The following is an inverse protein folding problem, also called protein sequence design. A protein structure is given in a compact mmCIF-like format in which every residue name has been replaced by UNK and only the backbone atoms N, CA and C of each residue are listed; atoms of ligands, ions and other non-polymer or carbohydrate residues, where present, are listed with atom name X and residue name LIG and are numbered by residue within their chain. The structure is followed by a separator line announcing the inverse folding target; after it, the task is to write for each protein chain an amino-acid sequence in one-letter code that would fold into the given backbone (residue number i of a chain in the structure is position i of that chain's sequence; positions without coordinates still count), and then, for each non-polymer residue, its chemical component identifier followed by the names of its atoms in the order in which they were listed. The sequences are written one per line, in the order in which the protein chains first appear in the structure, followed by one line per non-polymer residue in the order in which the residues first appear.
data_IF_269228218144
#
_entry.id   IF_269228218144
#
_cell.length_a   1.000
_cell.length_b   1.000
_cell.length_c   1.000
_cell.angle_alpha   90.00
_cell.angle_beta   90.00
_cell.angle_gamma   90.00
#
_symmetry.space_group_name_H-M   'P 1'
#
loop_
_entity.id
_entity.type
_entity.pdbx_description
1 polymer ?
#
# COMPACT_ATOMS: atom_id res chain seq x y z
N UNK A 1 7.24 -68.55 -21.04
CA UNK A 1 7.76 -69.15 -22.03
C UNK A 1 6.44 -68.83 -23.30
N UNK A 2 7.14 -68.69 -24.82
CA UNK A 2 5.77 -68.04 -25.40
C UNK A 2 4.42 -67.50 -25.75
N UNK A 3 4.61 -66.33 -26.08
CA UNK A 3 5.17 -65.56 -27.78
C UNK A 3 3.92 -66.32 -28.31
N UNK A 4 3.27 -65.25 -29.17
CA UNK A 4 3.03 -65.43 -30.30
C UNK A 4 1.36 -64.67 -30.91
N UNK A 5 1.38 -63.76 -31.23
CA UNK A 5 0.93 -63.64 -32.87
C UNK A 5 -0.38 -63.71 -33.02
N UNK A 6 -1.30 -62.86 -33.48
CA UNK A 6 -1.65 -61.83 -34.62
C UNK A 6 -1.87 -63.46 -35.57
N UNK A 7 -3.18 -62.77 -36.56
CA UNK A 7 -3.85 -61.59 -36.64
C UNK A 7 -4.90 -62.31 -37.80
N UNK A 8 -5.91 -61.14 -37.72
CA UNK A 8 -6.72 -61.12 -39.18
C UNK A 8 -7.96 -61.72 -39.50
N UNK A 9 -9.17 -61.82 -39.93
CA UNK A 9 -9.80 -60.65 -41.06
C UNK A 9 -11.08 -60.95 -41.34
N UNK A 10 -11.89 -60.09 -41.74
CA UNK A 10 -13.45 -60.32 -42.70
C UNK A 10 -14.87 -59.93 -41.89
N UNK A 11 -15.70 -59.29 -41.78
CA UNK A 11 -16.28 -58.13 -43.24
C UNK A 11 -17.14 -57.07 -42.53
N UNK A 12 -17.36 -56.13 -43.02
CA UNK A 12 -18.78 -55.41 -43.43
C UNK A 12 -20.10 -55.65 -42.82
N UNK A 13 -20.61 -54.28 -42.57
CA UNK A 13 -20.87 -53.50 -42.49
C UNK A 13 -22.25 -52.81 -42.58
N UNK A 14 -22.69 -51.71 -41.38
CA UNK A 14 -24.09 -50.91 -41.94
C UNK A 14 -23.77 -50.09 -41.48
N UNK A 15 -24.40 -48.86 -41.61
CA UNK A 15 -23.93 -47.60 -41.04
C UNK A 15 -25.12 -47.16 -40.33
N UNK A 16 -25.30 -46.65 -38.89
CA UNK A 16 -26.00 -45.96 -38.48
C UNK A 16 -25.70 -44.30 -38.06
N UNK A 17 -25.62 -43.58 -38.54
CA UNK A 17 -25.30 -42.49 -38.43
C UNK A 17 -26.33 -41.76 -37.34
N UNK A 18 -24.83 -41.55 -36.20
CA UNK A 18 -25.35 -40.42 -35.20
C UNK A 18 -24.55 -39.35 -35.48
N UNK A 19 -25.35 -38.46 -35.42
CA UNK A 19 -24.31 -37.06 -35.43
C UNK A 19 -24.45 -36.72 -34.13
N UNK A 20 -23.03 -36.79 -33.83
CA UNK A 20 -22.18 -36.25 -32.50
C UNK A 20 -22.03 -35.00 -32.81
N UNK A 21 -23.13 -33.80 -32.48
CA UNK A 21 -22.77 -32.53 -32.04
C UNK A 21 -21.98 -32.55 -30.79
N UNK A 22 -20.76 -31.84 -31.14
CA UNK A 22 -19.68 -31.45 -29.77
C UNK A 22 -20.84 -30.23 -29.29
N UNK A 23 -21.38 -30.77 -27.96
CA UNK A 23 -22.02 -29.43 -27.46
C UNK A 23 -20.49 -28.83 -26.57
N UNK A 24 -20.57 -28.10 -27.12
CA UNK A 24 -19.45 -26.57 -26.72
C UNK A 24 -20.13 -26.50 -25.32
N UNK A 25 -19.94 -27.29 -24.19
CA UNK A 25 -19.78 -26.83 -23.18
C UNK A 25 -18.62 -25.45 -22.78
N UNK A 26 -19.24 -23.85 -23.36
CA UNK A 26 -18.99 -22.62 -22.99
C UNK A 26 -19.39 -22.74 -21.29
N UNK A 27 -17.62 -23.76 -20.41
CA UNK A 27 -17.73 -22.95 -19.38
C UNK A 27 -17.26 -21.69 -19.25
N UNK A 28 -18.72 -20.56 -19.46
CA UNK A 28 -18.43 -19.72 -19.01
C UNK A 28 -18.52 -19.34 -17.37
N UNK A 29 -17.45 -19.74 -16.65
CA UNK A 29 -16.62 -19.25 -15.68
C UNK A 29 -15.85 -17.89 -16.03
N UNK A 30 -16.49 -17.19 -16.36
CA UNK A 30 -16.04 -15.87 -16.39
C UNK A 30 -15.78 -14.96 -15.31
N UNK A 31 -14.82 -15.31 -14.36
CA UNK A 31 -14.71 -14.64 -13.47
C UNK A 31 -14.16 -12.95 -13.97
N UNK A 32 -15.31 -12.90 -14.27
CA UNK A 32 -15.64 -11.10 -13.90
C UNK A 32 -15.09 -10.57 -12.57
N UNK A 33 -14.42 -9.81 -12.31
CA UNK A 33 -14.58 -9.62 -11.02
C UNK A 33 -14.86 -8.63 -11.03
N UNK A 34 -16.25 -8.62 -10.38
CA UNK A 34 -17.38 -7.73 -10.41
C UNK A 34 -17.45 -7.06 -9.26
N UNK A 35 -17.25 -5.63 -10.23
CA UNK A 35 -16.78 -4.25 -9.10
C UNK A 35 -17.98 -4.28 -8.20
N UNK A 36 -17.06 -4.02 -7.02
CA UNK A 36 -18.90 -3.56 -6.26
C UNK A 36 -19.28 -2.31 -6.54
N UNK A 37 -20.43 -1.91 -6.13
CA UNK A 37 -21.49 -0.85 -6.85
C UNK A 37 -22.53 -0.57 -6.33
N UNK A 38 -23.39 -0.24 -6.28
CA UNK A 38 -25.21 0.45 -6.10
C UNK A 38 -25.65 -0.78 -6.43
N UNK A 39 -26.01 -1.69 -7.51
CA UNK A 39 -26.15 -2.96 -7.36
C UNK A 39 -26.16 -3.42 -6.25
N UNK A 40 -24.59 -4.33 -5.88
CA UNK A 40 -24.07 -4.65 -5.17
C UNK A 40 -25.05 -4.55 -3.19
N UNK A 41 -24.87 -3.11 -3.27
CA UNK A 41 -25.00 -2.78 -2.05
C UNK A 41 -26.94 -2.51 -1.66
N UNK A 42 -27.31 -2.35 -3.16
CA UNK A 42 -29.09 -2.67 -2.88
C UNK A 42 -29.61 -4.12 -2.89
N UNK A 43 -28.54 -4.58 -3.39
CA UNK A 43 -29.12 -6.30 -3.20
C UNK A 43 -28.50 -6.61 -2.03
N UNK A 44 -27.84 -6.22 -0.96
CA UNK A 44 -27.80 -6.23 0.17
C UNK A 44 -26.43 -6.62 1.02
N UNK A 45 -24.90 -6.44 -0.04
CA UNK A 45 -23.83 -6.23 0.30
C UNK A 45 -23.23 -4.94 1.19
N UNK A 46 -23.87 -5.16 2.24
CA UNK A 46 -23.86 -4.10 3.29
C UNK A 46 -22.35 -4.17 4.49
N UNK A 47 -21.81 -3.61 4.66
CA UNK A 47 -20.15 -3.04 5.23
C UNK A 47 -20.78 -3.61 7.10
N UNK A 48 -21.16 -2.67 7.99
CA UNK A 48 -21.69 -3.58 9.00
C UNK A 48 -21.89 -4.68 9.72
N UNK A 49 -22.48 -5.54 8.57
CA UNK A 49 -22.62 -6.89 9.36
C UNK A 49 -21.37 -7.47 9.31
N UNK A 50 -20.04 -7.32 9.11
CA UNK A 50 -19.16 -8.00 8.52
C UNK A 50 -18.69 -7.59 9.71
N UNK A 51 -18.17 -6.27 10.39
CA UNK A 51 -17.49 -5.48 11.34
C UNK A 51 -18.01 -6.49 12.76
N UNK A 52 -16.62 -7.09 12.78
CA UNK A 52 -16.32 -7.51 14.31
C UNK A 52 -15.68 -6.62 15.61
N UNK A 53 -15.27 -7.25 16.36
CA UNK A 53 -14.34 -6.54 17.82
C UNK A 53 -13.06 -6.17 17.22
N UNK A 54 -12.41 -7.02 16.40
CA UNK A 54 -11.04 -6.99 15.97
C UNK A 54 -10.94 -6.58 14.62
N UNK A 55 -11.88 -5.68 14.12
CA UNK A 55 -12.38 -5.47 12.78
C UNK A 55 -11.43 -3.59 12.81
N UNK A 56 -10.62 -3.61 13.06
CA UNK A 56 -9.51 -2.47 13.42
C UNK A 56 -8.13 -2.16 12.59
N UNK A 57 -8.39 -0.74 12.29
CA UNK A 57 -6.56 -0.25 11.61
C UNK A 57 -6.03 0.04 12.94
N UNK A 58 -4.70 -0.36 13.01
CA UNK A 58 -3.55 -0.55 13.78
C UNK A 58 -2.47 -0.09 13.14
N UNK A 59 -2.01 1.09 13.53
CA UNK A 59 -0.57 1.86 12.88
C UNK A 59 0.72 1.59 13.63
N UNK A 60 1.53 1.21 13.16
CA UNK A 60 2.98 0.69 14.07
C UNK A 60 3.89 1.75 13.43
N UNK A 61 3.71 3.22 14.27
CA UNK A 61 5.01 4.13 14.06
C UNK A 61 5.90 4.06 14.93
N UNK A 62 7.25 4.81 14.45
CA UNK A 62 8.32 5.07 15.16
C UNK A 62 9.22 5.23 13.91
N UNK A 63 10.93 5.15 14.60
CA UNK A 63 11.87 5.86 14.11
C UNK A 63 12.47 4.88 13.17
N UNK A 64 13.24 5.18 12.00
CA UNK A 64 13.77 4.37 10.93
C UNK A 64 13.90 2.31 11.76
N UNK A 65 15.47 2.49 12.48
CA UNK A 65 15.10 1.49 12.91
C UNK A 65 14.76 0.66 14.27
N UNK A 66 13.24 1.41 14.71
CA UNK A 66 12.84 1.03 15.86
C UNK A 66 12.68 -0.39 16.53
N UNK A 67 12.45 -1.15 15.05
CA UNK A 67 12.07 -2.66 15.08
C UNK A 67 10.55 -2.98 14.68
N UNK A 68 9.91 -1.67 13.88
CA UNK A 68 8.43 -1.51 13.67
C UNK A 68 7.83 -2.76 13.16
N UNK A 69 8.33 -3.08 11.99
CA UNK A 69 7.93 -4.42 11.68
C UNK A 69 7.88 -6.00 12.13
N UNK A 70 8.96 -6.29 12.74
CA UNK A 70 8.56 -7.19 13.53
C UNK A 70 7.71 -7.19 14.82
N UNK A 71 7.32 -6.55 15.19
CA UNK A 71 6.41 -6.17 16.18
C UNK A 71 5.00 -6.22 15.66
N UNK A 72 4.83 -5.44 14.67
CA UNK A 72 3.53 -5.49 14.07
C UNK A 72 3.14 -6.71 13.32
N UNK A 73 4.35 -7.43 12.61
CA UNK A 73 4.26 -9.05 12.12
C UNK A 73 3.45 -10.16 13.41
N UNK A 74 4.49 -9.56 14.36
CA UNK A 74 3.77 -10.23 15.32
C UNK A 74 2.57 -10.31 16.10
N UNK A 75 2.35 -8.97 16.02
CA UNK A 75 0.92 -8.69 16.45
C UNK A 75 0.12 -8.78 15.78
N UNK A 76 0.17 -8.99 14.70
CA UNK A 76 -1.02 -9.36 13.25
C UNK A 76 -0.83 -10.69 13.62
N UNK A 77 -0.01 -11.86 14.05
CA UNK A 77 -0.13 -13.37 13.88
C UNK A 77 -1.17 -13.42 15.33
N UNK A 78 -0.74 -12.65 16.26
CA UNK A 78 -1.43 -13.28 17.71
C UNK A 78 -3.10 -12.68 17.62
N UNK A 79 -3.55 -11.63 17.01
CA UNK A 79 -4.73 -10.78 17.06
C UNK A 79 -5.14 -11.54 15.54
N UNK A 80 -4.95 -12.25 14.73
CA UNK A 80 -5.34 -12.75 13.52
C UNK A 80 -5.72 -11.86 12.17
N UNK A 81 -5.05 -10.61 12.51
CA UNK A 81 -5.29 -9.50 11.59
C UNK A 81 -4.37 -9.45 9.89
N UNK A 82 -4.39 -8.29 9.29
CA UNK A 82 -3.39 -8.69 8.05
C UNK A 82 -2.44 -8.05 8.54
N UNK A 83 -1.66 -8.41 7.96
CA UNK A 83 -0.16 -7.40 8.38
C UNK A 83 -0.15 -7.11 6.72
N UNK A 84 0.47 -5.47 6.78
CA UNK A 84 0.54 -4.95 5.57
C UNK A 84 1.93 -4.41 5.88
N UNK A 85 3.44 -4.99 5.05
CA UNK A 85 4.66 -4.34 5.67
C UNK A 85 5.09 -3.08 4.90
N UNK A 86 6.08 -2.39 5.94
CA UNK A 86 6.25 -0.78 5.24
C UNK A 86 6.43 -0.40 3.44
N UNK A 87 6.08 0.32 2.86
CA UNK A 87 5.22 -0.25 1.64
C UNK A 87 7.30 0.67 0.54
N UNK A 88 7.70 -0.18 -0.19
CA UNK A 88 8.53 0.25 -0.73
C UNK A 88 8.12 1.37 -1.94
N UNK A 89 9.10 2.11 -2.77
CA UNK A 89 8.89 2.61 -3.93
C UNK A 89 8.64 1.42 -5.38
N UNK A 90 8.53 0.73 -4.89
CA UNK A 90 8.19 -0.51 -5.73
C UNK A 90 6.82 -1.34 -5.51
N UNK A 91 6.10 -0.68 -4.66
CA UNK A 91 4.60 -1.53 -3.85
C UNK A 91 3.55 -1.65 -4.99
N UNK A 92 3.83 -0.61 -5.81
CA UNK A 92 2.19 -0.31 -6.93
C UNK A 92 2.66 -1.76 -7.99
N UNK A 93 3.73 -1.56 -7.94
CA UNK A 93 4.30 -2.50 -9.38
C UNK A 93 4.34 -4.20 -8.89
N UNK A 94 4.70 -4.62 -7.14
CA UNK A 94 4.31 -5.73 -6.86
C UNK A 94 3.26 -6.40 -6.75
N UNK A 95 2.52 -5.11 -6.33
CA UNK A 95 0.32 -5.38 -6.40
C UNK A 95 0.05 -5.50 -7.96
N UNK A 96 0.74 -4.91 -9.17
CA UNK A 96 0.01 -5.11 -10.64
C UNK A 96 0.81 -6.34 -11.01
N UNK A 97 1.66 -7.16 -10.48
CA UNK A 97 1.87 -8.18 -10.70
C UNK A 97 2.94 -8.32 -11.67
N UNK A 98 4.17 -7.12 -11.94
CA UNK A 98 4.87 -6.58 -12.17
C UNK A 98 6.09 -7.36 -11.71
N UNK A 99 7.58 -7.44 -12.76
CA UNK A 99 9.13 -7.91 -12.07
C UNK A 99 9.19 -6.91 -10.55
N UNK A 100 9.90 -7.42 -10.03
CA UNK A 100 9.95 -6.50 -8.59
C UNK A 100 10.67 -5.55 -8.77
N UNK A 101 11.84 -5.46 -9.92
CA UNK A 101 12.59 -4.17 -9.77
C UNK A 101 12.30 -3.60 -11.51
N UNK A 102 11.34 -2.53 -11.34
CA UNK A 102 11.21 -1.02 -12.50
C UNK A 102 12.24 -0.76 -12.39
N UNK A 103 12.23 -0.43 -13.94
CA UNK A 103 13.76 0.52 -13.49
C UNK A 103 13.07 1.80 -12.96
N UNK A 104 14.15 2.78 -12.22
CA UNK A 104 13.72 4.10 -11.48
C UNK A 104 13.12 4.96 -12.56
N UNK A 105 13.29 4.93 -14.15
CA UNK A 105 12.99 5.67 -14.94
C UNK A 105 10.91 5.91 -14.24
N UNK A 106 10.90 5.01 -14.14
CA UNK A 106 8.92 4.20 -14.20
C UNK A 106 8.35 4.26 -12.90
N UNK A 107 9.45 4.37 -11.92
CA UNK A 107 9.29 4.32 -10.01
C UNK A 107 9.81 5.56 -9.92
N UNK A 108 8.89 6.74 -10.27
CA UNK A 108 8.84 8.88 -9.79
C UNK A 108 10.24 8.75 -10.06
N UNK A 109 11.47 8.52 -10.49
CA UNK A 109 12.90 8.79 -10.63
C UNK A 109 13.23 9.13 -9.23
N UNK A 110 12.89 8.16 -8.21
CA UNK A 110 13.35 9.03 -7.19
C UNK A 110 14.13 7.23 -6.30
N UNK A 111 15.07 7.78 -5.52
CA UNK A 111 15.73 6.76 -5.02
C UNK A 111 16.13 7.27 -3.67
N UNK A 112 16.08 6.22 -2.64
CA UNK A 112 16.74 5.95 -1.35
C UNK A 112 18.11 6.32 -0.60
N UNK A 113 18.66 5.80 -2.25
CA UNK A 113 20.09 5.78 -2.00
C UNK A 113 20.78 6.96 -2.27
N UNK A 114 19.93 7.99 -3.54
CA UNK A 114 20.99 8.86 -3.67
C UNK A 114 20.12 9.91 -2.59
N UNK A 115 19.46 9.89 -2.18
CA UNK A 115 18.63 10.58 -0.92
C UNK A 115 19.88 10.33 0.29
N UNK A 116 19.90 9.64 0.65
CA UNK A 116 20.66 9.35 1.58
C UNK A 116 22.52 9.64 1.35
N UNK A 117 22.75 9.62 -0.09
CA UNK A 117 24.39 9.84 -0.47
C UNK A 117 24.48 10.97 -0.36
N UNK A 118 23.78 12.45 -1.12
CA UNK A 118 23.38 13.30 -0.66
C UNK A 118 21.77 14.42 -1.05
N UNK A 119 21.34 14.58 0.24
CA UNK A 119 20.45 14.94 0.10
C UNK A 119 19.85 16.47 0.18
N UNK A 120 20.95 17.05 -0.50
CA UNK A 120 20.92 18.28 -0.60
C UNK A 120 21.45 19.03 -2.59
N UNK A 121 20.90 17.42 -2.86
CA UNK A 121 21.03 17.75 -4.36
C UNK A 121 20.12 18.17 -5.32
N UNK A 122 21.17 19.24 -5.98
CA UNK A 122 19.70 20.23 -6.86
C UNK A 122 18.92 19.79 -7.98
N UNK A 123 19.02 17.90 -8.19
CA UNK A 123 18.10 17.10 -8.52
C UNK A 123 16.42 17.06 -8.40
N UNK A 124 16.44 17.55 -7.21
CA UNK A 124 15.17 17.83 -6.27
C UNK A 124 14.60 16.57 -6.09
N UNK A 125 15.39 15.43 -5.74
CA UNK A 125 15.41 14.01 -5.39
C UNK A 125 14.55 13.52 -4.20
N UNK A 126 15.05 14.51 -3.28
CA UNK A 126 14.44 14.88 -1.68
C UNK A 126 13.28 14.91 -1.84
N UNK A 127 12.37 16.02 -2.07
CA UNK A 127 11.04 16.37 -2.47
C UNK A 127 10.42 15.72 -2.96
N UNK A 128 10.89 15.00 -4.56
CA UNK A 128 10.24 13.54 -5.19
C UNK A 128 10.08 12.83 -4.89
N UNK A 129 10.95 12.10 -3.69
CA UNK A 129 10.81 10.96 -3.18
C UNK A 129 10.12 10.63 -2.16
N UNK A 130 9.69 11.69 -1.33
CA UNK A 130 9.07 12.29 -0.36
C UNK A 130 7.90 12.12 -0.16
N UNK A 131 7.81 13.10 -2.00
CA UNK A 131 5.77 12.95 -2.36
C UNK A 131 5.68 11.49 -2.62
N UNK A 132 6.83 11.17 -3.42
CA UNK A 132 6.10 9.68 -4.12
C UNK A 132 5.85 8.34 -3.02
N UNK A 133 6.73 8.24 -1.81
CA UNK A 133 5.99 8.04 -0.68
C UNK A 133 5.04 8.07 0.09
N UNK A 134 4.80 9.54 0.15
CA UNK A 134 3.03 9.83 0.67
C UNK A 134 2.41 9.05 -0.89
N UNK A 135 2.29 9.59 -1.58
CA UNK A 135 1.68 8.73 -2.56
C UNK A 135 1.40 7.11 -2.83
N UNK A 136 2.12 6.21 -2.10
CA UNK A 136 2.69 5.57 -1.83
C UNK A 136 1.77 4.41 -0.71
N UNK A 137 2.05 5.63 0.19
CA UNK A 137 1.40 5.10 1.95
C UNK A 137 -0.02 5.47 1.86
N UNK A 138 -0.63 6.45 0.75
CA UNK A 138 -1.60 6.69 0.87
C UNK A 138 -2.68 5.52 -0.12
N UNK A 139 -1.95 5.25 -1.21
CA UNK A 139 -2.33 3.66 -1.95
C UNK A 139 -2.58 2.43 -1.21
N UNK A 140 -1.48 2.19 -0.36
CA UNK A 140 -1.51 1.38 1.00
C UNK A 140 -2.81 1.36 1.88
N UNK A 141 -2.58 2.55 2.08
CA UNK A 141 -4.14 2.93 3.18
C UNK A 141 -5.39 3.01 2.67
N UNK A 142 -5.38 2.97 1.02
CA UNK A 142 -6.37 2.50 0.34
C UNK A 142 -6.97 0.92 0.55
N UNK A 143 -5.71 0.56 0.42
CA UNK A 143 -6.20 -1.23 0.20
C UNK A 143 -6.07 -1.60 1.52
N UNK A 144 -5.72 -0.97 2.48
CA UNK A 144 -5.90 -1.50 4.07
C UNK A 144 -7.58 -1.01 4.38
N UNK A 145 -7.92 -0.41 3.53
CA UNK A 145 -9.37 -0.08 4.25
C UNK A 145 -10.22 -0.66 3.07
N UNK A 146 -10.01 -0.94 2.05
CA UNK A 146 -10.66 -1.78 0.93
C UNK A 146 -10.52 -3.50 1.83
N UNK A 147 -9.72 -3.69 2.49
CA UNK A 147 -9.78 -5.11 2.98
C UNK A 147 -10.34 -5.17 4.07
N UNK A 148 -10.25 -3.79 5.38
CA UNK A 148 -11.22 -3.94 5.94
C UNK A 148 -12.52 -4.08 5.98
N UNK A 149 -12.55 -3.58 4.89
CA UNK A 149 -14.35 -3.12 4.48
C UNK A 149 -15.11 -3.90 3.95
N UNK A 150 -13.95 -4.95 2.96
CA UNK A 150 -14.65 -5.89 2.15
C UNK A 150 -14.51 -7.27 3.25
N UNK A 151 -13.59 -7.59 4.14
CA UNK A 151 -13.38 -8.99 4.67
C UNK A 151 -13.79 -8.44 6.41
N UNK A 152 -14.03 -7.42 6.73
CA UNK A 152 -14.24 -7.19 8.02
C UNK A 152 -12.79 -7.79 8.77
N UNK A 153 -12.11 -8.36 8.70
CA UNK A 153 -10.92 -8.36 8.97
C UNK A 153 -9.93 -7.36 9.13
N UNK A 154 -9.23 -7.06 10.65
CA UNK A 154 -8.47 -6.00 10.58
C UNK A 154 -7.15 -6.07 10.23
N UNK A 155 -6.77 -4.75 10.10
CA UNK A 155 -5.05 -4.45 9.45
C UNK A 155 -4.66 -3.72 10.41
N UNK A 156 -2.91 -4.21 9.96
CA UNK A 156 -1.90 -3.80 10.69
C UNK A 156 -1.01 -3.25 9.74
N UNK A 157 -0.65 -2.07 10.12
CA UNK A 157 0.41 -0.96 9.18
C UNK A 157 1.48 -0.49 10.08
N UNK A 158 2.26 -1.16 8.81
CA UNK A 158 3.91 -0.18 9.34
C UNK A 158 3.69 0.97 8.63
N UNK A 159 4.01 2.21 9.57
CA UNK A 159 2.86 3.60 9.13
C UNK A 159 2.23 4.25 8.86
N UNK A 160 1.93 5.17 8.71
CA UNK A 160 0.42 5.80 8.44
C UNK A 160 0.69 7.04 7.25
N UNK A 161 -0.43 7.16 5.83
CA UNK A 161 0.14 8.56 5.72
C UNK A 161 0.07 9.98 6.73
N UNK A 162 -0.73 9.42 7.68
CA UNK A 162 -0.71 10.74 9.09
C UNK A 162 0.47 10.54 9.72
N UNK A 163 1.45 9.69 9.53
CA UNK A 163 3.03 10.18 10.13
C UNK A 163 3.86 10.07 8.90
N UNK A 164 3.57 10.57 7.98
CA UNK A 164 4.53 11.12 6.94
C UNK A 164 5.04 12.41 7.12
N UNK A 165 3.99 13.25 8.00
CA UNK A 165 4.45 14.99 8.17
C UNK A 165 5.79 15.09 9.07
N UNK A 166 6.45 13.92 9.71
CA UNK A 166 7.18 13.93 10.45
C UNK A 166 8.70 13.81 9.93
N UNK A 167 8.64 13.47 8.45
CA UNK A 167 9.79 12.81 7.84
C UNK A 167 9.69 14.39 6.88
N UNK A 168 9.05 15.40 6.88
CA UNK A 168 9.13 16.63 5.63
C UNK A 168 9.24 17.59 6.42
N UNK A 169 9.10 17.56 7.96
CA UNK A 169 9.12 18.46 9.01
C UNK A 169 10.39 18.41 9.31
N UNK A 170 11.40 17.19 9.67
CA UNK A 170 12.86 16.83 9.88
C UNK A 170 13.57 17.32 8.47
N UNK A 171 13.25 17.04 6.98
CA UNK A 171 13.49 17.28 5.97
C UNK A 171 14.00 19.07 6.25
N UNK A 172 12.79 19.75 6.60
CA UNK A 172 12.50 21.32 6.43
C UNK A 172 13.98 21.34 7.68
N UNK A 173 13.98 21.18 8.74
CA UNK A 173 14.64 21.88 9.69
C UNK A 173 16.28 21.31 9.11
N UNK A 174 16.50 20.75 8.61
CA UNK A 174 18.10 20.34 8.07
C UNK A 174 18.34 21.16 7.09
N UNK A 175 17.07 21.66 6.35
CA UNK A 175 17.39 22.31 4.72
C UNK A 175 17.95 21.21 3.97
N UNK A 176 17.05 20.57 3.73
CA UNK A 176 17.23 19.55 2.63
C UNK A 176 15.82 20.32 1.50
N UNK A 177 14.70 20.64 2.09
CA UNK A 177 13.46 20.76 1.19
C UNK A 177 13.51 22.43 1.10
N UNK A 178 13.09 22.72 -0.07
CA UNK A 178 12.27 24.45 0.09
C UNK A 178 10.85 24.67 0.38
N UNK A 179 11.01 26.07 1.19
CA UNK A 179 9.62 25.78 1.78
C UNK A 179 8.01 25.64 0.84
N UNK A 180 8.50 25.49 -0.68
CA UNK A 180 7.47 26.31 -1.28
C UNK A 180 7.26 24.43 -1.59
N UNK A 181 7.82 23.69 -1.36
CA UNK A 181 7.30 22.20 -1.20
C UNK A 181 7.04 21.95 -0.13
N UNK A 182 7.10 22.82 1.03
CA UNK A 182 6.46 22.14 2.47
C UNK A 182 5.06 22.58 1.78
N UNK A 183 4.74 23.37 1.64
CA UNK A 183 3.50 24.50 1.20
C UNK A 183 2.30 23.59 0.65
N UNK A 184 3.39 23.04 -0.61
CA UNK A 184 2.86 21.99 -1.61
C UNK A 184 2.16 20.57 -0.76
N UNK A 185 2.67 19.79 -0.34
CA UNK A 185 2.83 18.79 0.44
C UNK A 185 1.36 19.38 1.75
N UNK A 186 1.55 20.34 2.27
CA UNK A 186 0.24 20.88 3.51
C UNK A 186 -1.18 20.70 2.66
N UNK A 187 -1.05 21.47 1.19
CA UNK A 187 -2.39 21.29 0.07
C UNK A 187 -2.78 20.05 -0.45
N UNK A 188 -1.83 19.13 -0.82
CA UNK A 188 -2.63 17.85 -0.67
C UNK A 188 -2.58 16.98 0.19
N UNK A 189 -2.03 16.94 1.33
CA UNK A 189 -2.22 16.49 3.11
C UNK A 189 -3.89 16.70 3.02
N UNK A 190 -3.88 18.35 3.03
CA UNK A 190 -5.28 18.50 3.51
C UNK A 190 -6.58 18.12 2.50
N UNK A 191 -5.91 18.10 1.48
CA UNK A 191 -6.95 17.84 0.26
C UNK A 191 -7.23 15.63 0.43
N UNK A 192 -6.37 15.35 0.48
CA UNK A 192 -6.15 14.14 0.14
C UNK A 192 -7.00 13.53 1.71
N UNK A 193 -6.23 13.51 2.64
CA UNK A 193 -6.35 13.21 4.19
C UNK A 193 -7.83 13.41 4.40
N UNK A 194 -8.37 14.18 4.40
CA UNK A 194 -10.13 14.33 4.56
C UNK A 194 -11.29 13.33 3.64
N UNK A 195 -10.47 12.89 3.30
CA UNK A 195 -11.65 11.73 2.65
C UNK A 195 -11.04 10.08 3.03
N UNK A 196 -10.14 10.50 3.93
CA UNK A 196 -9.76 8.88 4.62
C UNK A 196 -10.03 9.14 6.18
N UNK A 197 -10.86 7.87 6.48
CA UNK A 197 -10.71 7.64 8.00
C UNK A 197 -9.58 7.35 8.51
N UNK A 198 -9.50 8.37 10.10
CA UNK A 198 -8.05 7.96 10.50
C UNK A 198 -7.94 6.63 11.12
N UNK A 199 -6.46 5.90 11.52
CA UNK A 199 -6.57 4.54 11.98
C UNK A 199 -7.28 4.26 13.34
N UNK A 200 -7.28 3.56 13.81
CA UNK A 200 -8.16 3.17 15.37
C UNK A 200 -7.24 3.65 15.91
N UNK A 201 -6.15 2.89 16.12
CA UNK A 201 -5.39 2.53 17.06
C UNK A 201 -3.71 2.91 16.45
N UNK A 202 -2.78 4.02 16.84
CA UNK A 202 -1.64 4.74 16.72
C UNK A 202 -0.43 4.14 17.64
N UNK A 203 0.62 2.79 17.52
CA UNK A 203 1.20 2.60 18.01
C UNK A 203 2.45 3.11 17.96
N UNK A 204 3.14 3.94 19.11
CA UNK A 204 4.45 4.66 18.92
C UNK A 204 5.05 3.96 19.88
N UNK A 205 6.51 3.72 18.79
CA UNK A 205 7.93 3.08 19.63
C UNK A 205 8.61 4.00 20.08
N UNK A 206 9.31 4.04 20.92
CA UNK A 206 9.96 5.43 21.50
C UNK A 206 11.84 4.79 21.69
N UNK A 207 12.19 4.87 20.79
CA UNK A 207 13.97 4.36 20.63
C UNK A 207 14.75 5.82 20.65
N UNK A 208 15.40 5.58 21.34
CA UNK A 208 16.17 6.90 21.70
C UNK A 208 17.24 6.68 20.33
N UNK A 209 17.62 7.98 19.46
CA UNK A 209 18.20 8.28 18.75
C UNK A 209 19.71 7.39 18.42
N UNK A 210 20.44 7.36 19.85
CA UNK A 210 21.91 6.83 19.86
C UNK A 210 21.86 5.27 19.46
N UNK A 211 20.64 4.61 19.96
CA UNK A 211 20.37 3.40 19.78
C UNK A 211 19.90 2.98 18.05
N UNK A 212 18.91 3.96 17.50
CA UNK A 212 18.44 4.11 16.40
C UNK A 212 19.68 3.70 15.48
N UNK A 213 21.14 4.77 15.67
CA UNK A 213 21.74 5.10 14.93
C UNK A 213 23.10 3.36 15.09
N UNK A 214 22.95 3.22 16.06
CA UNK A 214 23.77 2.19 16.59
C UNK A 214 23.56 0.60 15.56
N UNK A 215 21.90 0.86 15.52
CA UNK A 215 21.01 -0.74 14.60
C UNK A 215 20.86 0.11 13.02
N UNK A 216 20.98 0.91 13.23
CA UNK A 216 21.38 1.35 11.21
C UNK A 216 23.03 1.19 10.90
N UNK A 217 23.67 1.12 11.49
CA UNK A 217 25.30 0.78 11.81
C UNK A 217 25.57 -0.82 11.12
N UNK A 218 24.59 -1.52 12.23
CA UNK A 218 24.12 -3.15 12.11
C UNK A 218 23.65 -3.66 11.01
N UNK A 219 22.85 -2.99 10.02
CA UNK A 219 22.31 -3.18 9.11
C UNK A 219 23.00 -3.47 7.77
N UNK A 220 24.42 -3.27 7.66
CA UNK A 220 24.98 -3.16 7.21
C UNK A 220 24.95 -2.71 5.59
N UNK A 221 23.89 -1.82 5.52
CA UNK A 221 23.42 -1.03 4.32
C UNK A 221 24.31 0.17 4.28
N UNK A 222 25.69 -0.03 3.42
CA UNK A 222 26.38 1.30 3.14
C UNK A 222 25.91 2.91 3.25
N UNK A 223 24.26 2.91 2.80
CA UNK A 223 23.89 4.87 2.55
C UNK A 223 23.21 4.60 3.36
N UNK A 224 22.85 4.06 4.99
CA UNK A 224 22.21 4.28 5.70
C UNK A 224 23.16 4.54 6.69
N UNK A 225 24.13 4.14 6.78
CA UNK A 225 25.40 4.14 7.58
C UNK A 225 25.69 6.26 7.60
N UNK A 226 25.36 6.76 6.84
CA UNK A 226 25.61 8.35 6.53
C UNK A 226 24.59 8.75 7.25
N UNK A 227 23.76 8.47 7.88
CA UNK A 227 22.14 9.49 8.23
C UNK A 227 22.52 10.63 9.44
N UNK A 228 22.22 11.37 9.15
CA UNK A 228 22.73 12.79 10.31
C UNK A 228 22.00 12.44 11.54
N UNK A 229 22.78 12.13 12.69
CA UNK A 229 22.78 12.76 14.03
C UNK A 229 20.95 13.49 14.33
N UNK A 230 21.26 14.60 13.72
CA UNK A 230 20.41 15.61 13.51
C UNK A 230 19.13 15.62 12.88
N UNK A 231 19.10 15.01 12.02
CA UNK A 231 18.28 14.09 11.52
C UNK A 231 17.14 13.18 12.36
N UNK A 232 17.48 12.16 12.79
CA UNK A 232 17.16 11.68 13.57
C UNK A 232 16.30 12.49 14.44
N UNK A 233 17.15 12.99 15.41
CA UNK A 233 16.19 14.09 16.34
C UNK A 233 15.28 14.72 15.73
N UNK A 234 15.51 14.80 14.91
CA UNK A 234 14.56 16.17 14.37
C UNK A 234 13.27 15.46 14.06
N UNK A 235 13.56 13.96 13.55
CA UNK A 235 12.17 13.37 13.07
C UNK A 235 11.51 13.02 14.47
N UNK A 236 12.12 12.33 15.81
CA UNK A 236 11.84 12.12 17.04
C UNK A 236 11.41 13.62 17.75
N UNK A 237 11.22 14.67 17.46
CA UNK A 237 10.78 15.51 17.85
C UNK A 237 9.76 16.01 17.33
N UNK A 238 9.56 15.93 16.40
CA UNK A 238 8.57 15.82 15.07
C UNK A 238 7.44 15.03 15.31
N UNK A 239 7.81 13.67 15.80
CA UNK A 239 6.63 12.43 16.50
C UNK A 239 6.39 13.11 17.55
N UNK A 240 6.99 13.42 18.56
CA UNK A 240 6.63 13.91 19.95
C UNK A 240 6.03 15.27 20.08
N UNK A 241 5.95 16.11 19.19
CA UNK A 241 5.55 17.79 19.11
C UNK A 241 4.52 17.22 18.24
N UNK A 242 4.66 17.71 16.97
CA UNK A 242 3.46 17.21 16.18
C UNK A 242 2.33 16.39 15.60
N UNK A 243 2.87 15.32 15.80
CA UNK A 243 2.41 13.86 15.26
C UNK A 243 1.14 13.18 16.31
N UNK A 244 2.06 13.27 17.65
CA UNK A 244 1.55 12.43 18.94
C UNK A 244 -0.29 13.26 19.16
N UNK A 245 0.15 14.63 19.19
CA UNK A 245 -1.07 15.42 19.88
C UNK A 245 -2.16 15.15 18.66
N UNK A 246 -1.56 15.73 17.79
CA UNK A 246 -2.66 15.78 16.58
C UNK A 246 -3.53 14.05 16.46
N UNK A 247 -2.78 13.32 16.30
CA UNK A 247 -3.18 12.06 16.43
C UNK A 247 -4.42 11.34 17.46
N UNK A 248 -3.81 11.94 18.83
CA UNK A 248 -4.35 11.70 19.77
C UNK A 248 -6.10 12.13 19.80
N UNK A 249 -5.86 13.33 19.26
CA UNK A 249 -7.40 13.54 19.27
C UNK A 249 -8.16 13.30 18.33
N UNK A 250 -7.90 11.99 17.54
CA UNK A 250 -8.78 11.36 16.78
C UNK A 250 -8.72 10.39 16.73
N UNK A 251 -8.03 9.25 17.51
CA UNK A 251 -7.54 7.99 17.68
C UNK A 251 -7.45 7.60 18.50
N UNK A 252 -6.76 6.42 19.27
CA UNK A 252 -6.07 5.86 20.24
C UNK A 252 -4.34 5.81 20.25
N UNK A 253 -3.89 6.27 21.29
CA UNK A 253 -2.28 6.53 21.18
C UNK A 253 -1.51 5.65 22.17
N UNK A 254 -1.15 4.26 22.39
CA UNK A 254 -0.19 3.66 22.62
C UNK A 254 0.88 4.03 22.31
N UNK A 255 2.11 4.25 23.77
CA UNK A 255 3.02 4.19 23.53
C UNK A 255 4.05 3.69 24.36
N UNK A 256 4.94 3.27 23.84
CA UNK A 256 5.82 2.05 24.06
C UNK A 256 7.44 2.35 23.87
N UNK A 257 8.16 1.99 25.18
CA UNK A 257 9.57 1.76 25.12
C UNK A 257 10.42 0.82 24.43
N UNK A 258 11.27 0.77 23.74
CA UNK A 258 12.12 0.24 23.33
C UNK A 258 12.03 -1.54 24.12
N UNK A 259 11.99 -1.67 25.18
CA UNK A 259 11.87 -2.73 25.99
C UNK A 259 10.87 -3.29 25.63
N UNK A 260 9.72 -2.84 26.51
CA UNK A 260 8.03 -3.01 26.48
C UNK A 260 7.25 -3.36 25.07
N UNK A 261 8.14 -2.95 23.98
CA UNK A 261 7.54 -3.64 22.76
C UNK A 261 8.35 -4.51 22.19
N UNK A 262 8.81 -5.66 23.15
CA UNK A 262 9.29 -6.93 22.61
C UNK A 262 8.20 -8.09 23.61
N UNK A 263 7.09 -7.22 24.35
CA UNK A 263 6.42 -7.88 25.33
C UNK A 263 5.19 -7.69 24.25
N UNK A 264 5.33 -8.71 23.66
CA UNK A 264 3.72 -8.74 22.93
C UNK A 264 1.99 -8.92 23.50
N UNK A 265 2.22 -9.43 24.65
CA UNK A 265 1.33 -9.76 25.30
C UNK A 265 0.99 -8.82 26.11
N UNK A 266 1.52 -7.68 26.90
CA UNK A 266 1.00 -6.85 27.20
C UNK A 266 0.59 -5.88 26.28
N UNK A 267 1.48 -5.92 25.26
CA UNK A 267 0.55 -4.83 23.89
C UNK A 267 -0.37 -5.18 23.23
N UNK A 268 -1.19 -6.76 24.00
CA UNK A 268 -2.20 -6.87 23.01
C UNK A 268 -3.41 -6.80 23.93
N UNK A 269 -3.15 -7.25 25.36
CA UNK A 269 -3.93 -7.04 26.93
C UNK A 269 -3.99 -5.37 26.23
N UNK A 270 -3.17 -4.47 26.44
CA UNK A 270 -3.92 -3.11 26.56
C UNK A 270 -4.38 -2.71 25.36
N UNK A 271 -4.45 -3.39 24.07
CA UNK A 271 -5.23 -3.37 22.92
C UNK A 271 -6.78 -3.74 22.96
N UNK A 272 -6.52 -5.23 24.25
CA UNK A 272 -7.93 -5.31 24.45
C UNK A 272 -8.83 -4.33 25.58
N UNK A 273 -8.36 -3.75 26.37
CA UNK A 273 -8.39 -2.83 27.46
C UNK A 273 -8.92 -1.72 26.84
N UNK A 274 -8.32 -1.27 25.51
CA UNK A 274 -8.93 0.01 24.78
C UNK A 274 -10.15 0.25 25.17
N UNK A 275 -11.03 1.28 25.09
CA UNK A 275 -12.29 1.97 25.25
C UNK A 275 -12.08 2.76 23.68
N UNK A 276 -12.94 2.10 22.59
CA UNK A 276 -12.72 2.75 21.42
C UNK A 276 -14.15 4.04 21.47
N UNK A 277 -13.84 5.27 22.00
CA UNK A 277 -14.60 6.65 22.32
C UNK A 277 -14.52 7.49 21.17
N UNK A 278 -13.51 7.49 20.88
CA UNK A 278 -13.03 8.93 19.78
C UNK A 278 -12.76 8.47 18.39
N UNK A 279 -13.21 9.63 17.56
CA UNK A 279 -13.13 9.41 16.13
C UNK A 279 -14.04 8.99 14.98
N UNK A 280 -14.01 9.56 14.15
CA UNK A 280 -15.15 9.71 13.17
C UNK A 280 -15.76 8.46 12.79
N UNK A 281 -15.08 7.70 13.66
CA UNK A 281 -15.35 6.26 13.11
C UNK A 281 -17.16 5.49 13.64
N UNK A 282 -17.19 6.16 14.52
CA UNK A 282 -18.53 6.12 15.46
C UNK A 282 -19.51 6.66 14.91
N UNK A 283 -19.54 7.66 14.14
CA UNK A 283 -20.26 8.57 13.07
C UNK A 283 -20.67 8.17 11.81
N UNK A 284 -19.96 6.49 11.58
CA UNK A 284 -20.31 6.35 9.96
C UNK A 284 -21.45 5.21 9.74
N UNK A 285 -22.21 5.41 8.97
CA UNK A 285 -23.33 4.68 8.49
C UNK A 285 -22.90 3.78 7.37
N UNK A 286 -23.69 2.86 7.05
CA UNK A 286 -23.58 1.70 5.77
C UNK A 286 -23.28 2.55 4.88
N UNK A 287 -23.98 4.23 4.40
CA UNK A 287 -24.00 4.68 3.21
C UNK A 287 -22.35 5.51 3.02
N UNK A 288 -22.05 5.77 4.42
CA UNK A 288 -20.82 6.12 4.45
C UNK A 288 -19.76 5.48 4.21
N UNK A 289 -19.79 4.42 4.49
CA UNK A 289 -18.86 3.37 4.49
C UNK A 289 -18.87 2.57 2.39
N UNK A 290 -19.93 2.54 1.91
CA UNK A 290 -20.23 2.70 0.88
C UNK A 290 -19.55 3.47 0.05
N UNK A 291 -19.86 4.96 -0.07
CA UNK A 291 -18.92 5.63 -1.01
C UNK A 291 -17.40 6.04 -0.82
N UNK A 292 -16.95 5.06 0.69
CA UNK A 292 -15.89 4.90 1.31
C UNK A 292 -15.38 3.89 0.06
N UNK A 293 -15.94 2.93 0.11
CA UNK A 293 -15.77 1.67 -0.72
C UNK A 293 -15.96 1.85 -1.96
N UNK A 294 -16.76 2.56 -2.65
CA UNK A 294 -16.45 3.14 -3.79
C UNK A 294 -15.04 3.68 -4.21
N UNK A 295 -14.33 4.39 -3.52
CA UNK A 295 -13.29 5.68 -3.35
C UNK A 295 -12.35 4.60 -3.23
N UNK A 296 -11.95 3.77 -2.71
CA UNK A 296 -11.07 3.31 -2.27
C UNK A 296 -10.88 1.92 -3.42
N UNK A 297 -11.84 0.94 -3.90
CA UNK A 297 -11.83 0.32 -4.69
C UNK A 297 -11.18 0.48 -6.18
N UNK A 298 -11.45 2.00 -6.29
CA UNK A 298 -10.93 3.39 -7.69
C UNK A 298 -9.62 3.66 -7.20
N UNK A 299 -8.61 2.97 -7.59
CA UNK A 299 -7.08 3.84 -7.37
C UNK A 299 -6.81 4.54 -8.02
N UNK A 300 -7.60 4.95 -9.22
CA UNK A 300 -7.10 6.02 -9.89
C UNK A 300 -7.54 7.22 -9.05
N UNK A 301 -8.82 7.35 -8.69
CA UNK A 301 -9.23 8.49 -8.19
C UNK A 301 -8.90 8.84 -7.19
N UNK A 302 -8.09 7.67 -6.02
CA UNK A 302 -7.41 7.87 -4.99
C UNK A 302 -6.14 8.76 -5.57
N UNK A 303 -5.30 8.40 -6.41
CA UNK A 303 -4.40 8.87 -7.13
C UNK A 303 -4.60 10.11 -7.52
N UNK A 304 -6.08 10.84 -7.71
CA UNK A 304 -6.45 12.11 -8.38
C UNK A 304 -6.41 13.04 -7.31
N UNK A 305 -6.25 12.87 -6.15
CA UNK A 305 -6.14 13.66 -5.33
C UNK A 305 -4.89 13.96 -4.82
N UNK A 306 -3.33 13.49 -5.20
CA UNK A 306 -2.55 13.87 -4.52
C UNK A 306 -1.86 14.79 -6.32
N UNK A 307 -2.86 14.39 -7.07
CA UNK A 307 -2.12 14.92 -8.51
C UNK A 307 -2.56 16.66 -8.59
N UNK A 308 -1.83 17.65 -7.93
CA UNK A 308 -2.77 19.07 -7.88
C UNK A 308 -1.80 19.28 -9.12
N UNK A 309 -2.23 20.26 -9.76
CA UNK A 309 -1.79 21.47 -10.91
C UNK A 309 -1.42 22.74 -10.42
N UNK A 310 -0.24 22.18 -9.58
CA UNK A 310 0.97 23.12 -8.53
C UNK A 310 2.56 23.13 -9.64
N UNK A 311 2.85 23.53 -10.54
CA UNK A 311 3.99 23.20 -10.86
C UNK A 311 5.16 23.94 -9.66
N UNK A 312 6.06 23.11 -9.46
CA UNK A 312 7.45 22.81 -8.87
C UNK A 312 8.40 22.36 -9.18
N UNK A 313 9.36 22.77 -9.44
CA UNK A 313 10.82 22.46 -10.28
C UNK A 313 11.14 20.87 -9.85
N UNK A 314 11.06 20.76 -8.58
CA UNK A 314 11.38 19.53 -8.06
C UNK A 314 10.09 17.84 -8.46
N UNK A 315 9.16 17.72 -9.14
CA UNK A 315 7.92 17.70 -9.00
C UNK A 315 7.58 17.46 -11.01
N UNK A 316 7.64 18.76 -11.35
CA UNK A 316 7.36 18.85 -12.84
C UNK A 316 7.95 18.21 -13.69
N UNK A 317 7.33 17.52 -14.32
CA UNK A 317 7.97 16.72 -15.81
C UNK A 317 8.11 17.30 -16.95
N UNK A 318 9.25 17.40 -17.30
CA UNK A 318 8.91 17.78 -18.82
C UNK A 318 7.69 17.38 -20.43
N UNK A 319 6.98 18.21 -20.93
CA UNK A 319 6.28 16.92 -21.77
C UNK A 319 6.81 16.08 -22.24
N UNK A 320 7.91 16.23 -22.98
CA UNK A 320 8.68 15.22 -23.83
C UNK A 320 9.63 14.33 -23.16
N UNK A 321 9.93 14.70 -22.11
CA UNK A 321 10.42 13.38 -20.78
C UNK A 321 8.85 12.25 -20.75
N UNK A 322 8.13 13.38 -20.38
CA UNK A 322 6.98 12.32 -19.67
C UNK A 322 6.54 11.19 -21.03
N UNK A 323 6.34 11.91 -22.11
CA UNK A 323 5.59 11.27 -23.30
C UNK A 323 6.76 9.84 -23.60
N UNK A 324 8.05 10.33 -23.99
CA UNK A 324 8.87 9.19 -23.85
C UNK A 324 8.70 8.17 -22.70
N UNK A 325 8.55 8.73 -21.60
CA UNK A 325 8.54 7.52 -20.55
C UNK A 325 7.57 7.02 -20.69
N UNK A 326 6.11 7.69 -21.06
CA UNK A 326 5.04 7.10 -21.46
C UNK A 326 4.88 5.95 -22.37
N UNK A 327 5.56 6.48 -23.61
CA UNK A 327 5.06 4.70 -24.57
C UNK A 327 6.38 3.86 -24.30
N UNK A 328 7.33 4.06 -23.65
CA UNK A 328 8.19 3.32 -22.90
C UNK A 328 8.01 2.31 -21.68
N UNK A 329 7.06 3.16 -21.24
CA UNK A 329 6.04 2.03 -20.51
C UNK A 329 5.18 1.42 -20.52
N UNK A 330 4.63 1.81 -21.84
CA UNK A 330 4.02 0.84 -22.52
C UNK A 330 4.32 -0.07 -23.23
N UNK A 331 5.46 -0.22 -23.80
CA UNK A 331 6.22 -0.79 -24.14
C UNK A 331 7.05 -1.94 -23.55
N UNK A 332 6.84 -2.15 -22.02
CA UNK A 332 6.91 -2.82 -21.64
C UNK A 332 5.59 -4.47 -21.57
N UNK A 333 6.43 -6.11 -21.84
CA UNK A 333 5.29 -6.75 -21.19
C UNK A 333 4.57 -6.42 -20.52
N UNK A 334 3.52 -6.86 -20.98
CA UNK A 334 1.91 -6.82 -19.78
C UNK A 334 1.34 -5.37 -19.79
N UNK A 335 2.05 -4.65 -20.14
CA UNK A 335 2.02 -3.37 -19.64
C UNK A 335 0.77 -2.02 -20.70
N UNK A 336 0.66 -2.84 -22.22
CA UNK A 336 0.54 -2.02 -23.07
C UNK A 336 -1.04 -1.70 -23.03
N UNK A 337 -2.03 -3.25 -22.71
CA UNK A 337 -3.64 -3.01 -22.48
C UNK A 337 -3.74 -3.50 -20.52
N UNK A 338 -5.06 -3.05 -20.53
CA UNK A 338 -5.59 -3.66 -19.15
C UNK A 338 -5.52 -4.94 -18.78
N UNK A 339 -5.13 -5.52 -18.20
CA UNK A 339 -4.47 -6.61 -17.40
C UNK A 339 -5.71 -7.68 -17.76
N UNK A 340 -5.19 -8.81 -18.50
CA UNK A 340 -6.10 -9.95 -18.95
C UNK A 340 -6.66 -9.29 -20.20
N UNK A 341 -5.61 -8.42 -21.23
CA UNK A 341 -5.52 -8.14 -22.34
C UNK A 341 -4.77 -8.39 -22.99
N UNK A 342 -3.45 -8.55 -22.75
CA UNK A 342 -2.28 -8.72 -23.41
C UNK A 342 -1.88 -10.02 -23.71
N UNK A 343 -1.85 -10.34 -25.20
CA UNK A 343 -0.89 -11.46 -26.00
C UNK A 343 0.48 -11.46 -24.91
N UNK A 344 1.19 -10.75 -25.06
CA UNK A 344 2.41 -11.00 -24.45
C UNK A 344 3.04 -11.68 -23.50
N UNK A 345 1.88 -11.61 -22.61
CA UNK A 345 1.99 -12.19 -21.39
C UNK A 345 0.95 -13.66 -21.34
N UNK A 346 0.45 -13.95 -22.35
CA UNK A 346 0.13 -15.01 -22.75
C UNK A 346 -0.95 -15.42 -22.18
N UNK A 347 -2.26 -13.81 -22.11
CA UNK A 347 -3.56 -13.49 -21.69
C UNK A 347 -4.47 -14.35 -22.69
N UNK A 348 -5.28 -15.26 -22.28
CA UNK A 348 -6.60 -16.25 -23.26
C UNK A 348 -7.59 -15.54 -23.08
N UNK A 349 -8.37 -15.94 -23.80
CA UNK A 349 -9.79 -15.24 -24.88
C UNK A 349 -9.84 -14.02 -24.57
N UNK A 350 -8.80 -13.10 -25.34
CA UNK A 350 -8.92 -11.71 -25.49
C UNK A 350 -9.93 -11.30 -26.44
N UNK A 351 -10.27 -11.50 -27.07
CA UNK A 351 -11.44 -11.22 -27.96
C UNK A 351 -13.01 -11.67 -26.98
N UNK A 352 -12.86 -12.82 -26.60
CA UNK A 352 -13.88 -12.84 -25.99
C UNK A 352 -14.37 -11.81 -24.18
N UNK A 353 -13.20 -11.30 -23.79
CA UNK A 353 -13.44 -10.45 -22.54
C UNK A 353 -14.04 -9.16 -22.76
#
# INVERSE_FOLDING_TARGET
MAFRSGTLLVLRSSVGSRITTPVARFHLSCQRNLQYGWLAYILGERTTPRFKEYSKIITVDGNLASGKGMLAQKLAEKLGMLYMPEPDVNYWNKKTGGNEHLNLKFTGNCSLEKFYKDPKCLDGNSYRLQFWMYAIRLLQYSDALEHLITTGQGVILERSPYSDMVFLEAMMKEGYIRKQCVEHYHEIKGISICEFLPPHVAIYIDVPVEEVQLKLKQTGKPYLQNVSSTYLKAIEDSYKKSFLPNISETSEVLVYNAHQSQDIERVTEDIEFLKFEKGPWLEQDDISFHHLRMLVENKVRVTDLICIPKFLPEITIGAHEYDEAFYAFRSLPGKKYSPGYNEDVGDKYIWLK
#
